data_IF_822140129219
#
_entry.id   IF_822140129219
#
_cell.length_a   1.000
_cell.length_b   1.000
_cell.length_c   1.000
_cell.angle_alpha   90.00
_cell.angle_beta   90.00
_cell.angle_gamma   90.00
#
_symmetry.space_group_name_H-M   'P 1'
#
loop_
_entity.id
_entity.type
_entity.pdbx_description
1 polymer ?
#
# COMPACT_ATOMS: atom_id res chain seq x y z
N UNK A 1 -18.79 -25.33 -16.42
CA UNK A 1 -17.57 -25.60 -16.54
C UNK A 1 -15.94 -25.40 -15.14
N UNK A 2 -15.87 -27.20 -16.39
CA UNK A 2 -14.97 -27.82 -15.06
C UNK A 2 -13.75 -27.14 -14.83
N UNK A 3 -13.25 -27.56 -13.03
CA UNK A 3 -11.85 -26.98 -12.67
C UNK A 3 -11.22 -28.51 -12.50
N UNK A 4 -10.80 -28.47 -13.62
CA UNK A 4 -9.52 -29.53 -13.56
C UNK A 4 -8.13 -28.88 -13.38
N UNK A 5 -7.19 -29.20 -12.34
CA UNK A 5 -6.02 -29.58 -11.30
C UNK A 5 -6.10 -29.33 -9.73
N UNK A 6 -5.25 -30.12 -9.51
CA UNK A 6 -5.40 -30.20 -7.77
C UNK A 6 -4.13 -28.96 -7.12
N UNK A 7 -4.54 -28.09 -6.98
CA UNK A 7 -4.27 -27.02 -6.43
C UNK A 7 -5.74 -26.00 -5.94
N UNK A 8 -5.19 -25.87 -4.39
CA UNK A 8 -6.49 -25.56 -3.80
C UNK A 8 -6.07 -23.98 -4.26
N UNK A 9 -7.07 -23.90 -4.53
CA UNK A 9 -7.30 -21.99 -4.77
C UNK A 9 -7.34 -21.02 -3.24
N UNK A 10 -6.40 -20.78 -3.09
CA UNK A 10 -6.20 -20.00 -1.78
C UNK A 10 -5.59 -18.51 -2.79
N UNK A 11 -6.90 -17.63 -1.76
CA UNK A 11 -6.52 -16.26 -2.34
C UNK A 11 -5.92 -15.91 -1.66
N UNK A 12 -4.87 -14.56 -2.47
CA UNK A 12 -3.73 -14.11 -1.53
C UNK A 12 -3.94 -12.84 -0.65
N UNK A 13 -3.66 -13.31 0.98
CA UNK A 13 -3.90 -12.25 1.46
C UNK A 13 -2.22 -11.43 1.87
N UNK A 14 -2.48 -10.10 1.66
CA UNK A 14 -1.53 -9.31 2.11
C UNK A 14 -1.80 -8.63 3.60
N UNK A 15 -0.92 -8.94 4.36
CA UNK A 15 -0.96 -8.30 5.51
C UNK A 15 -0.01 -7.39 5.64
N UNK A 16 -0.56 -5.80 6.50
CA UNK A 16 0.02 -4.15 6.32
C UNK A 16 -0.38 -3.69 7.35
N UNK A 17 0.23 -4.21 8.44
CA UNK A 17 0.36 -4.01 9.90
C UNK A 17 0.40 -2.20 9.90
N UNK A 18 0.49 -1.62 8.92
CA UNK A 18 0.99 -0.03 9.53
C UNK A 18 0.62 0.68 7.99
N UNK A 19 0.10 1.96 8.37
CA UNK A 19 -0.78 2.76 7.23
C UNK A 19 0.55 3.30 6.33
N UNK A 20 1.72 2.68 5.99
CA UNK A 20 2.89 3.36 5.56
C UNK A 20 2.67 2.84 3.72
N UNK A 21 3.86 3.41 3.50
CA UNK A 21 3.88 2.41 1.72
C UNK A 21 3.47 1.63 1.14
N UNK A 22 3.50 0.17 2.62
CA UNK A 22 3.42 -1.37 2.75
C UNK A 22 1.91 -0.84 2.15
N UNK A 23 0.76 -0.73 2.73
CA UNK A 23 -0.43 -0.89 2.53
C UNK A 23 -0.88 -0.15 0.87
N UNK A 24 0.00 0.60 0.51
CA UNK A 24 0.03 1.25 -0.93
C UNK A 24 0.46 -0.19 -1.78
N UNK A 25 1.54 -0.62 -1.70
CA UNK A 25 2.20 -1.83 -2.21
C UNK A 25 1.10 -2.84 -2.25
N UNK A 26 0.45 -3.06 -1.47
CA UNK A 26 -0.35 -4.13 -1.07
C UNK A 26 -1.64 -3.57 -1.76
N UNK A 27 -2.32 -2.81 -1.77
CA UNK A 27 -3.00 -2.09 -2.87
C UNK A 27 -2.67 -1.95 -4.30
N UNK A 28 -2.09 -1.72 -4.30
CA UNK A 28 -1.08 -1.88 -6.11
C UNK A 28 -1.55 -3.43 -6.39
N UNK A 29 -0.64 -4.54 -5.99
CA UNK A 29 -0.21 -5.98 -6.19
C UNK A 29 -1.88 -6.78 -6.41
N UNK A 30 -2.87 -6.20 -5.36
CA UNK A 30 -4.35 -6.54 -4.56
C UNK A 30 -4.68 -7.02 -6.06
N UNK A 31 -5.06 -5.57 -6.77
CA UNK A 31 -5.18 -4.83 -8.07
C UNK A 31 -4.70 -5.74 -9.21
N UNK A 32 -3.64 -6.05 -9.15
CA UNK A 32 -3.19 -6.67 -10.45
C UNK A 32 -3.20 -8.03 -10.58
N UNK A 33 -3.29 -9.05 -9.14
CA UNK A 33 -3.13 -10.11 -9.19
C UNK A 33 -4.35 -10.99 -9.87
N UNK A 34 -4.19 -12.74 -10.10
CA UNK A 34 -5.70 -13.03 -11.18
C UNK A 34 -6.27 -13.89 -9.75
N UNK A 35 -5.72 -13.15 -8.23
CA UNK A 35 -6.87 -14.30 -7.27
C UNK A 35 -6.59 -13.69 -6.25
N UNK A 36 -6.75 -12.03 -6.07
CA UNK A 36 -7.00 -11.46 -4.77
C UNK A 36 -7.74 -12.13 -3.77
N UNK A 37 -7.71 -12.10 -2.24
CA UNK A 37 -8.48 -12.31 -1.73
C UNK A 37 -9.44 -10.89 -1.58
N UNK A 38 -11.25 -10.66 -0.69
CA UNK A 38 -11.81 -9.78 -1.07
C UNK A 38 -11.13 -8.76 -0.08
N UNK A 39 -10.87 -8.95 0.74
CA UNK A 39 -10.10 -7.65 1.58
C UNK A 39 -8.95 -7.56 1.65
N UNK A 40 -8.44 -6.51 1.92
CA UNK A 40 -6.76 -5.76 2.02
C UNK A 40 -7.25 -5.52 3.76
N UNK A 41 -5.81 -6.03 4.49
CA UNK A 41 -5.58 -5.55 5.40
C UNK A 41 -5.31 -3.73 5.66
N UNK A 42 -6.09 -3.03 6.56
CA UNK A 42 -5.87 -1.96 6.73
C UNK A 42 -5.74 -1.58 8.35
N UNK A 43 -4.29 -1.03 8.69
CA UNK A 43 -4.51 -0.41 10.13
C UNK A 43 -5.45 0.01 10.59
N UNK A 44 -5.54 0.46 12.06
CA UNK A 44 -6.71 1.48 12.64
C UNK A 44 -5.51 2.41 13.73
N UNK A 45 -4.40 1.31 14.19
CA UNK A 45 -3.65 2.00 15.03
C UNK A 45 -3.04 3.36 14.64
N UNK A 46 -3.16 4.52 15.58
CA UNK A 46 -2.17 5.67 15.48
C UNK A 46 -0.78 5.69 15.92
N UNK A 47 0.24 5.76 14.57
CA UNK A 47 1.31 5.84 14.53
C UNK A 47 2.05 7.71 14.25
N UNK A 48 2.49 8.01 15.99
CA UNK A 48 2.74 9.93 14.93
C UNK A 48 3.74 9.82 13.89
N UNK A 49 4.66 8.50 13.61
CA UNK A 49 5.72 9.10 12.56
C UNK A 49 5.18 8.76 11.38
N UNK A 50 4.00 8.42 11.44
CA UNK A 50 3.10 8.01 9.69
C UNK A 50 2.61 9.12 9.57
N UNK A 51 2.51 9.89 10.05
CA UNK A 51 1.01 10.79 10.35
C UNK A 51 1.90 11.88 8.83
N UNK A 52 1.11 12.19 7.95
CA UNK A 52 2.05 13.85 7.11
C UNK A 52 3.27 12.69 6.13
N UNK A 53 3.39 11.38 6.27
CA UNK A 53 4.21 10.16 5.39
C UNK A 53 4.49 10.99 3.87
N UNK A 54 3.18 10.61 3.04
CA UNK A 54 3.32 11.25 1.84
C UNK A 54 1.64 11.66 2.19
N UNK A 55 1.61 12.46 0.52
CA UNK A 55 -0.19 12.89 -0.32
C UNK A 55 -0.42 12.09 -1.08
N UNK A 56 -1.77 11.70 -1.69
CA UNK A 56 -3.06 11.86 -0.57
C UNK A 56 -2.69 11.08 0.55
N UNK A 57 -3.36 11.32 1.46
CA UNK A 57 -3.42 9.94 2.82
C UNK A 57 -4.40 8.73 2.50
N UNK A 58 -3.84 7.80 2.68
CA UNK A 58 -4.89 6.56 1.87
C UNK A 58 -6.19 6.47 3.14
N UNK A 59 -6.95 7.11 2.52
CA UNK A 59 -8.27 7.29 3.58
C UNK A 59 -9.72 6.50 2.95
N UNK A 60 -10.07 5.82 3.97
CA UNK A 60 -11.41 4.89 3.55
C UNK A 60 -12.65 5.79 3.08
N UNK A 61 -13.04 5.74 2.24
CA UNK A 61 -14.40 6.47 1.35
C UNK A 61 -15.17 4.97 1.62
N UNK A 62 -16.47 5.11 1.56
CA UNK A 62 -17.39 3.99 1.24
C UNK A 62 -17.19 2.60 1.51
N UNK A 63 -15.79 2.60 2.48
CA UNK A 63 -15.76 0.99 2.68
C UNK A 63 -14.71 0.55 1.79
N UNK A 64 -13.68 1.79 1.34
CA UNK A 64 -12.79 1.37 0.30
C UNK A 64 -11.84 2.21 0.28
N UNK A 65 -10.48 1.80 -0.32
CA UNK A 65 -9.76 2.59 0.17
C UNK A 65 -9.36 3.31 -1.67
N UNK A 66 -9.75 4.65 -2.19
CA UNK A 66 -9.62 5.07 -3.64
C UNK A 66 -8.14 4.94 -4.05
N UNK A 67 -7.83 4.14 -5.25
CA UNK A 67 -6.51 4.35 -5.91
C UNK A 67 -6.04 5.71 -5.95
N UNK A 68 -4.87 6.55 -5.72
CA UNK A 68 -4.34 7.49 -6.26
C UNK A 68 -3.83 7.48 -7.41
N UNK A 69 -4.47 8.86 -8.32
CA UNK A 69 -4.91 8.90 -9.77
C UNK A 69 -2.89 9.78 -10.14
N UNK A 70 -2.17 9.48 -9.36
CA UNK A 70 -1.07 9.81 -9.77
C UNK A 70 0.29 8.74 -10.34
N UNK A 71 0.69 9.50 -11.03
CA UNK A 71 1.79 8.07 -11.83
C UNK A 71 2.83 7.31 -10.76
N UNK A 72 3.15 5.86 -11.35
CA UNK A 72 3.88 4.97 -10.65
C UNK A 72 2.74 4.79 -8.92
N UNK A 73 3.19 4.50 -7.86
CA UNK A 73 2.31 4.92 -6.64
C UNK A 73 1.24 5.71 -6.57
N UNK A 74 1.00 6.93 -7.47
CA UNK A 74 0.50 7.48 -7.46
C UNK A 74 0.58 8.57 -5.98
N UNK A 75 1.44 8.94 -5.08
CA UNK A 75 1.57 9.43 -3.63
C UNK A 75 3.15 9.99 -3.98
N UNK A 76 3.12 11.05 -3.59
CA UNK A 76 4.33 12.03 -2.99
C UNK A 76 4.28 12.16 -1.38
N UNK A 77 5.93 11.00 -1.08
CA UNK A 77 6.80 11.54 0.33
C UNK A 77 6.68 12.91 0.79
N UNK A 78 6.03 13.55 1.41
CA UNK A 78 5.87 14.49 2.07
C UNK A 78 7.21 15.26 2.53
N UNK A 79 7.15 16.70 1.88
CA UNK A 79 8.89 17.92 1.92
C UNK A 79 9.50 17.38 3.50
N UNK A 80 8.76 17.82 4.27
CA UNK A 80 9.05 17.90 5.95
C UNK A 80 8.93 17.20 6.60
N UNK A 81 8.50 15.61 5.69
CA UNK A 81 9.27 14.38 6.56
C UNK A 81 10.56 13.36 6.10
N UNK A 82 10.66 14.15 4.30
CA UNK A 82 12.00 14.26 4.32
C UNK A 82 12.94 14.92 4.89
N UNK A 83 13.25 15.75 5.38
CA UNK A 83 13.67 17.23 5.67
C UNK A 83 14.19 16.63 7.30
N UNK A 84 13.71 15.98 8.03
CA UNK A 84 13.42 15.23 8.98
C UNK A 84 14.56 13.71 9.03
N UNK A 85 14.73 12.90 7.96
CA UNK A 85 14.99 12.02 7.60
C UNK A 85 16.53 11.82 7.26
N UNK A 86 17.35 10.52 7.91
CA UNK A 86 18.60 10.14 7.84
C UNK A 86 19.40 10.24 6.32
N UNK A 87 19.91 11.00 5.61
CA UNK A 87 19.74 11.45 4.48
C UNK A 87 21.36 10.17 3.87
N UNK A 88 21.33 9.37 3.32
CA UNK A 88 22.31 8.83 2.82
C UNK A 88 22.16 8.19 1.42
N UNK A 89 23.37 8.86 0.37
CA UNK A 89 23.65 8.50 -0.74
C UNK A 89 24.76 7.44 -0.96
N UNK A 90 24.67 6.92 -2.12
CA UNK A 90 25.63 5.53 -3.30
C UNK A 90 26.19 6.30 -4.08
N UNK A 91 26.90 6.79 -4.34
CA UNK A 91 27.54 7.24 -5.52
C UNK A 91 27.85 8.89 -5.49
N UNK A 92 28.75 9.14 -7.08
CA UNK A 92 29.22 10.66 -6.71
C UNK A 92 27.56 11.38 -7.48
N UNK A 93 27.38 12.44 -6.60
CA UNK A 93 26.17 13.36 -7.02
C UNK A 93 26.11 13.75 -8.15
#
# INVERSE_FOLDING_TARGET
MEINSGILAINALIEAMILSMVTLFALHLMAAIPNPAPYLEYSIEHVEWIKGLFEPALTIENGKIPFPDGPGWGVQVNRSWLEKAAYQISGDK
#
